data_IF_500875684207
#
_entry.id   IF_500875684207
#
_cell.length_a   1.000
_cell.length_b   1.000
_cell.length_c   1.000
_cell.angle_alpha   90.00
_cell.angle_beta   90.00
_cell.angle_gamma   90.00
#
_symmetry.space_group_name_H-M   'P 1'
#
loop_
_entity.id
_entity.type
_entity.pdbx_description
1 polymer ?
#
# COMPACT_ATOMS: atom_id res chain seq x y z
N UNK A 1 0.72 -29.39 24.80
CA UNK A 1 1.39 -27.72 24.76
C UNK A 1 0.14 -27.57 23.32
N UNK A 2 -0.51 -25.89 23.62
CA UNK A 2 -1.44 -26.11 23.28
C UNK A 2 -1.51 -26.06 21.77
N UNK A 3 -1.71 -26.72 20.66
CA UNK A 3 -1.89 -26.81 19.25
C UNK A 3 -3.53 -25.67 18.70
N UNK A 4 -3.88 -25.56 19.60
CA UNK A 4 -4.89 -24.98 18.96
C UNK A 4 -4.93 -23.54 18.50
N UNK A 5 -4.19 -22.96 19.79
CA UNK A 5 -3.39 -21.31 19.94
C UNK A 5 -2.50 -21.24 19.05
N UNK A 6 -1.39 -22.31 18.76
CA UNK A 6 -1.29 -21.98 16.96
C UNK A 6 -1.48 -21.93 15.93
N UNK A 7 -2.56 -23.07 15.73
CA UNK A 7 -3.82 -22.74 14.71
C UNK A 7 -4.55 -21.72 14.26
N UNK A 8 -4.72 -20.88 15.32
CA UNK A 8 -5.76 -19.69 15.55
C UNK A 8 -4.74 -18.56 14.91
N UNK A 9 -3.60 -18.56 15.38
CA UNK A 9 -2.71 -17.17 15.01
C UNK A 9 -2.68 -17.56 13.75
N UNK A 10 -2.46 -18.54 13.17
CA UNK A 10 -1.80 -18.35 11.92
C UNK A 10 -2.70 -18.17 10.35
N UNK A 11 -3.85 -18.60 11.09
CA UNK A 11 -4.90 -18.02 10.11
C UNK A 11 -4.94 -16.45 10.03
N UNK A 12 -4.67 -16.00 11.28
CA UNK A 12 -4.51 -14.33 11.23
C UNK A 12 -3.91 -13.74 9.86
N UNK A 13 -3.04 -14.07 9.78
CA UNK A 13 -1.85 -13.48 8.71
C UNK A 13 -2.35 -13.47 7.51
N UNK A 14 -3.27 -15.30 7.04
CA UNK A 14 -3.95 -15.17 5.91
C UNK A 14 -4.94 -14.41 5.46
N UNK A 15 -5.60 -14.06 6.50
CA UNK A 15 -7.44 -13.19 7.35
C UNK A 15 -6.22 -11.82 6.67
N UNK A 16 -5.50 -11.12 7.02
CA UNK A 16 -5.18 -9.99 7.20
C UNK A 16 -4.55 -9.83 5.90
N UNK A 17 -3.89 -10.84 4.98
CA UNK A 17 -3.17 -10.29 3.71
C UNK A 17 -4.35 -10.34 2.78
N UNK A 18 -5.69 -11.02 2.58
CA UNK A 18 -6.97 -10.84 2.01
C UNK A 18 -7.35 -9.56 2.68
N UNK A 19 -7.41 -9.36 3.92
CA UNK A 19 -7.86 -8.01 4.25
C UNK A 19 -7.57 -6.43 3.66
N UNK A 20 -5.94 -6.54 4.21
CA UNK A 20 -5.53 -5.51 3.13
C UNK A 20 -5.35 -5.21 1.81
N UNK A 21 -5.50 -6.74 0.87
CA UNK A 21 -5.50 -6.51 -0.43
C UNK A 21 -7.25 -6.36 -0.92
N UNK A 22 -8.35 -6.86 -0.03
CA UNK A 22 -9.44 -6.26 -0.77
C UNK A 22 -9.54 -4.55 0.13
N UNK A 23 -8.57 -3.93 1.10
CA UNK A 23 -8.57 -2.50 1.41
C UNK A 23 -8.37 -1.88 0.73
N UNK A 24 -6.81 -2.53 0.04
CA UNK A 24 -6.04 -1.61 -1.40
C UNK A 24 -7.11 -1.63 -2.38
N UNK A 25 -7.68 -2.57 -2.66
CA UNK A 25 -8.90 -1.86 -3.80
C UNK A 25 -9.74 -1.01 -3.70
N UNK A 26 -10.21 -0.60 -2.40
CA UNK A 26 -11.28 0.47 -1.78
C UNK A 26 -10.62 1.77 -1.82
N UNK A 27 -9.07 2.01 -1.42
CA UNK A 27 -8.18 2.89 -1.04
C UNK A 27 -7.87 3.58 -2.65
N UNK A 28 -7.62 2.30 -3.32
CA UNK A 28 -7.38 3.19 -4.60
C UNK A 28 -8.28 3.75 -5.59
N UNK A 29 -9.68 3.06 -5.38
CA UNK A 29 -11.06 3.48 -5.93
C UNK A 29 -10.87 5.11 -5.51
N UNK A 30 -11.01 5.35 -4.03
CA UNK A 30 -11.12 6.53 -3.45
C UNK A 30 -9.81 7.32 -3.73
N UNK A 31 -8.49 6.85 -4.27
CA UNK A 31 -7.17 7.77 -4.43
C UNK A 31 -7.84 9.01 -5.22
N UNK A 32 -8.64 7.68 -6.86
CA UNK A 32 -8.58 7.88 -8.20
C UNK A 32 -9.68 9.20 -8.22
N UNK A 33 -10.56 8.86 -7.18
CA UNK A 33 -11.88 10.06 -7.32
C UNK A 33 -11.11 11.19 -6.73
N UNK A 34 -10.54 10.59 -5.20
CA UNK A 34 -10.15 11.94 -4.94
C UNK A 34 -9.27 12.89 -6.11
N UNK A 35 -8.04 12.62 -6.79
CA UNK A 35 -6.99 12.64 -7.06
C UNK A 35 -8.07 13.74 -8.33
N UNK A 36 -8.48 13.15 -9.28
CA UNK A 36 -9.57 13.98 -10.18
C UNK A 36 -10.70 14.81 -9.75
N UNK A 37 -10.66 15.55 -8.38
CA UNK A 37 -11.60 16.10 -7.59
C UNK A 37 -10.65 17.35 -7.48
N UNK A 38 -9.42 17.61 -6.86
CA UNK A 38 -8.53 18.17 -5.91
C UNK A 38 -7.99 19.02 -6.78
N UNK A 39 -7.86 20.23 -7.81
CA UNK A 39 -7.09 21.01 -8.34
C UNK A 39 -6.32 21.54 -7.21
N UNK A 40 -4.32 21.22 -7.11
CA UNK A 40 -3.57 21.64 -6.39
C UNK A 40 -3.75 23.24 -6.18
N UNK A 41 -4.13 23.77 -4.94
CA UNK A 41 -4.20 25.11 -5.11
C UNK A 41 -2.91 25.35 -4.00
N UNK A 42 -2.57 24.83 -2.68
CA UNK A 42 -1.34 25.63 -2.07
C UNK A 42 -0.25 23.68 -1.62
N UNK A 43 0.58 24.31 -1.21
CA UNK A 43 1.92 23.16 -1.07
C UNK A 43 1.40 22.09 0.42
N UNK A 44 0.91 22.59 1.03
CA UNK A 44 0.28 21.82 2.22
C UNK A 44 -0.71 20.41 1.83
N UNK A 45 -1.64 21.24 0.39
CA UNK A 45 -2.60 19.94 0.53
C UNK A 45 -1.73 18.90 -0.95
N UNK A 46 -0.45 19.66 -1.70
CA UNK A 46 0.42 18.81 -2.41
C UNK A 46 1.16 17.73 -1.92
N UNK A 47 1.61 17.99 -0.37
CA UNK A 47 2.33 17.39 0.81
C UNK A 47 1.41 16.15 0.93
N UNK A 48 0.37 16.70 1.57
CA UNK A 48 -0.77 15.35 2.34
C UNK A 48 -1.33 14.68 1.05
N UNK A 49 -1.32 15.10 -0.30
CA UNK A 49 -2.03 14.33 -1.33
C UNK A 49 -0.62 12.95 -1.95
N UNK A 50 0.40 13.61 -1.86
CA UNK A 50 1.72 12.50 -1.80
C UNK A 50 1.79 11.66 -0.42
N UNK A 51 1.78 12.16 0.68
CA UNK A 51 1.93 11.18 2.09
C UNK A 51 0.91 10.13 2.05
N UNK A 52 -1.08 10.46 1.50
CA UNK A 52 -2.02 9.53 1.22
C UNK A 52 -1.56 8.48 0.18
N UNK A 53 -1.20 9.43 -0.84
CA UNK A 53 -1.19 8.26 -1.74
C UNK A 53 0.03 7.34 -1.58
N UNK A 54 0.86 7.52 -0.60
CA UNK A 54 2.15 6.59 -0.61
C UNK A 54 1.85 5.58 0.66
N UNK A 55 1.35 5.77 1.60
CA UNK A 55 0.68 4.83 2.61
C UNK A 55 -0.50 4.11 1.92
N UNK A 56 -1.38 4.71 1.58
CA UNK A 56 -2.84 3.97 0.96
C UNK A 56 -2.55 3.14 -0.94
N UNK A 57 -1.82 3.63 -1.67
CA UNK A 57 -1.22 3.11 -2.52
C UNK A 57 -0.52 2.36 -2.68
N UNK A 58 0.55 2.16 -1.63
CA UNK A 58 2.26 1.18 -1.76
C UNK A 58 1.89 0.42 -0.41
N UNK A 59 1.87 1.33 0.72
CA UNK A 59 2.09 0.69 2.11
C UNK A 59 1.07 -0.42 2.20
N UNK A 60 -0.28 -0.15 1.75
CA UNK A 60 -1.21 -1.27 2.20
C UNK A 60 -1.33 -2.17 0.75
N UNK A 61 -0.80 -2.43 -0.09
CA UNK A 61 -0.30 -3.38 -0.86
C UNK A 61 0.41 -4.30 -0.58
N UNK A 62 1.88 -3.17 -0.20
CA UNK A 62 2.63 -4.06 0.21
C UNK A 62 2.90 -4.95 1.55
N UNK A 63 1.79 -4.38 2.33
CA UNK A 63 1.87 -5.26 3.77
C UNK A 63 1.02 -6.43 3.27
N UNK A 64 -0.48 -6.60 2.03
CA UNK A 64 -1.22 -7.31 1.90
C UNK A 64 0.17 -8.88 1.21
N UNK A 65 1.06 -8.55 0.53
CA UNK A 65 2.28 -9.14 -0.23
C UNK A 65 2.45 -9.57 0.97
N UNK A 66 3.24 -9.24 1.95
CA UNK A 66 4.31 -9.50 3.23
C UNK A 66 3.47 -10.61 3.66
N UNK A 67 2.42 -10.28 4.21
CA UNK A 67 1.46 -11.37 5.23
C UNK A 67 1.09 -12.52 4.66
N UNK A 68 0.54 -12.03 2.92
CA UNK A 68 0.75 -13.54 2.25
C UNK A 68 1.84 -14.29 1.94
N UNK A 69 2.92 -13.71 1.77
CA UNK A 69 4.33 -14.31 1.40
C UNK A 69 4.84 -15.32 2.77
N UNK A 70 4.40 -14.30 3.81
CA UNK A 70 5.37 -15.19 4.89
C UNK A 70 4.65 -16.32 5.64
N UNK A 71 2.77 -16.08 5.50
CA UNK A 71 2.06 -17.64 5.26
C UNK A 71 2.61 -18.07 4.51
N UNK A 72 2.75 -18.57 3.45
CA UNK A 72 2.97 -19.12 2.45
C UNK A 72 4.15 -20.00 2.45
N UNK A 73 5.35 -19.33 2.97
CA UNK A 73 6.73 -19.31 3.33
C UNK A 73 6.41 -20.64 4.84
N UNK A 74 5.66 -20.19 5.46
CA UNK A 74 5.32 -21.04 6.97
C UNK A 74 4.76 -22.33 6.71
N UNK A 75 3.96 -22.09 5.44
CA UNK A 75 3.28 -23.38 5.10
C UNK A 75 3.92 -24.59 4.22
N UNK A 76 4.99 -23.61 3.40
CA UNK A 76 5.77 -24.67 2.40
C UNK A 76 6.82 -25.35 3.56
N UNK A 77 7.31 -24.64 4.72
CA UNK A 77 8.21 -25.28 5.68
C UNK A 77 7.86 -26.02 6.24
N UNK A 78 6.13 -26.68 6.60
CA UNK A 78 5.61 -27.52 7.28
C UNK A 78 5.16 -26.85 8.74
N UNK A 79 5.48 -25.78 8.37
CA UNK A 79 5.10 -25.40 10.12
C UNK A 79 3.47 -24.67 10.60
N UNK A 80 2.39 -24.81 9.49
CA UNK A 80 1.15 -24.76 9.66
C UNK A 80 0.52 -25.41 8.18
N UNK A 81 -0.69 -26.01 8.71
CA UNK A 81 -2.03 -26.15 7.90
C UNK A 81 -1.79 -25.57 6.23
N UNK A 82 -2.39 -26.33 5.43
CA UNK A 82 -2.83 -25.85 3.75
C UNK A 82 -4.12 -24.92 4.03
N UNK A 83 -4.68 -25.29 5.16
CA UNK A 83 -6.27 -24.42 5.44
C UNK A 83 -5.49 -22.57 5.40
N UNK A 84 -5.51 -22.11 4.20
CA UNK A 84 -5.10 -20.76 4.29
C UNK A 84 -4.60 -19.80 3.34
N UNK A 85 -3.83 -21.57 2.45
CA UNK A 85 -3.11 -21.09 1.56
C UNK A 85 -3.80 -19.77 -0.14
N UNK A 86 -4.71 -20.99 -0.35
CA UNK A 86 -5.88 -19.66 -1.13
C UNK A 86 -5.99 -18.30 -0.49
N UNK A 87 -6.02 -18.00 0.62
CA UNK A 87 -6.59 -16.52 0.65
C UNK A 87 -5.26 -15.54 0.89
N UNK A 88 -3.99 -16.34 1.10
CA UNK A 88 -2.59 -15.91 1.05
C UNK A 88 -2.33 -15.21 -0.45
N UNK A 89 -2.57 -16.05 -1.30
CA UNK A 89 -1.79 -16.12 -2.64
C UNK A 89 -3.23 -15.03 -3.24
N UNK A 90 -4.52 -15.36 -2.37
CA UNK A 90 -4.88 -14.18 -3.32
C UNK A 90 -4.72 -12.85 -2.58
N UNK A 91 -4.51 -12.92 -1.70
CA UNK A 91 -3.44 -11.71 -0.89
C UNK A 91 -2.58 -11.19 -1.44
N UNK A 92 -1.67 -12.17 -2.00
CA UNK A 92 -0.39 -11.60 -2.79
C UNK A 92 -0.75 -11.43 -4.35
N UNK A 93 -1.52 -11.48 -4.85
CA UNK A 93 -2.32 -11.13 -6.12
C UNK A 93 -2.79 -10.32 -6.56
N UNK A 94 -3.98 -9.71 -5.33
CA UNK A 94 -4.59 -8.43 -5.23
C UNK A 94 -3.53 -7.36 -4.49
N UNK A 95 -2.54 -7.62 -3.90
CA UNK A 95 -1.48 -7.06 -3.53
C UNK A 95 -0.55 -6.04 -4.59
N UNK A 96 -0.55 -7.33 -5.43
CA UNK A 96 0.76 -7.15 -6.44
C UNK A 96 0.19 -6.35 -7.29
N UNK A 97 -1.16 -6.65 -8.16
CA UNK A 97 -2.18 -5.81 -8.91
C UNK A 97 -2.13 -4.02 -8.42
N UNK A 98 -2.54 -4.28 -7.24
CA UNK A 98 -2.72 -2.67 -6.47
C UNK A 98 -1.57 -2.20 -6.44
N UNK A 99 -0.55 -2.61 -6.08
CA UNK A 99 0.95 -1.98 -5.93
C UNK A 99 1.44 -1.44 -6.78
N UNK A 100 1.12 -2.46 -8.53
CA UNK A 100 1.37 -1.96 -9.55
C UNK A 100 0.39 -0.27 -10.27
N UNK A 101 -0.45 -0.35 -9.92
CA UNK A 101 -1.57 0.34 -10.26
C UNK A 101 -1.24 2.04 -8.99
N UNK A 102 -1.11 1.74 -8.20
CA UNK A 102 -0.41 2.62 -6.52
C UNK A 102 0.50 3.30 -7.05
N UNK A 103 1.87 2.48 -7.58
CA UNK A 103 2.72 2.86 -7.95
C UNK A 103 2.84 4.04 -9.67
N UNK A 104 1.93 4.02 -10.56
CA UNK A 104 1.34 4.33 -11.37
C UNK A 104 0.56 5.58 -11.12
N UNK A 105 0.08 5.79 -9.96
CA UNK A 105 -0.86 7.20 -9.82
C UNK A 105 -0.15 8.03 -8.66
N UNK A 106 1.13 7.54 -8.70
CA UNK A 106 1.93 8.51 -7.39
C UNK A 106 3.36 9.07 -8.75
N UNK A 107 3.19 8.10 -10.16
CA UNK A 107 3.99 9.00 -10.50
C UNK A 107 3.27 9.58 -11.54
N UNK A 108 2.67 9.20 -11.49
CA UNK A 108 1.12 10.34 -12.30
C UNK A 108 1.16 11.79 -11.33
N UNK A 109 0.64 12.06 -10.09
CA UNK A 109 1.08 12.60 -9.48
C UNK A 109 1.91 14.06 -9.11
N UNK A 110 3.39 13.19 -9.50
CA UNK A 110 4.41 13.70 -9.48
C UNK A 110 4.28 14.40 -10.63
N UNK A 111 4.04 13.53 -11.92
CA UNK A 111 4.38 14.36 -13.21
C UNK A 111 2.85 15.85 -13.51
N UNK A 112 1.86 15.24 -12.47
CA UNK A 112 0.53 16.68 -12.92
C UNK A 112 0.95 17.72 -11.67
N UNK A 113 2.05 17.64 -10.82
CA UNK A 113 2.29 19.17 -9.85
C UNK A 113 3.40 19.17 -9.81
N UNK A 114 4.19 18.78 -11.17
CA UNK A 114 5.64 19.04 -11.29
C UNK A 114 6.20 20.52 -11.23
N UNK A 115 5.55 21.38 -11.78
CA UNK A 115 5.55 22.78 -11.68
C UNK A 115 5.43 23.03 -10.05
N UNK A 116 4.68 22.52 -9.48
CA UNK A 116 4.50 23.11 -7.76
C UNK A 116 5.83 22.25 -7.12
N UNK A 117 6.18 21.36 -7.50
CA UNK A 117 7.16 20.74 -7.01
C UNK A 117 8.60 21.51 -7.39
N UNK A 118 8.85 21.55 -8.36
CA UNK A 118 9.98 22.27 -9.19
C UNK A 118 9.79 23.91 -8.43
N UNK A 119 8.92 25.42 -8.13
CA UNK A 119 8.57 25.95 -7.49
C UNK A 119 9.34 25.89 -5.46
N UNK A 120 8.97 24.90 -4.80
CA UNK A 120 9.43 24.20 -3.84
C UNK A 120 10.48 23.82 -3.85
N UNK A 121 11.09 22.86 -4.41
CA UNK A 121 12.57 22.95 -4.46
C UNK A 121 13.72 24.51 -4.38
N UNK A 122 13.10 25.36 -5.97
CA UNK A 122 13.85 26.29 -5.78
C UNK A 122 13.59 27.61 -5.02
N UNK A 123 12.21 27.33 -3.53
CA UNK A 123 12.19 27.83 -2.77
C UNK A 123 13.10 27.58 -1.31
N UNK A 124 13.21 26.39 -0.86
CA UNK A 124 13.84 25.83 -0.20
C UNK A 124 15.70 25.72 -0.59
N UNK A 125 16.22 26.21 -1.85
CA UNK A 125 17.42 26.28 -2.27
C UNK A 125 18.24 27.33 -1.91
N UNK A 126 17.32 28.32 -2.01
CA UNK A 126 17.35 29.98 -1.71
C UNK A 126 17.32 29.88 0.14
N UNK A 127 17.24 29.35 0.79
CA UNK A 127 17.43 29.31 1.89
C UNK A 127 18.71 28.98 2.73
N UNK A 128 19.58 30.68 3.02
CA UNK A 128 21.53 30.35 3.09
C UNK A 128 21.29 29.32 4.38
N UNK A 129 22.24 28.20 4.11
CA UNK A 129 22.75 27.59 5.35
C UNK A 129 23.07 28.53 6.33
N UNK A 130 23.10 28.95 7.19
CA UNK A 130 23.16 29.42 8.67
C UNK A 130 24.48 28.58 8.84
#
# INVERSE_FOLDING_TARGET
MNDKARFGKYRGLSIASLVTGLLSVVSISLIFRWSSSFHVINLETLLTKLIIVFILGIGLPLTAIICGSIDLKRIKAGRCNNKGKGLSITGIVLGSLFLTLGLLLFIEEIFFNMSAINDLIFKYEQIPSK
#
